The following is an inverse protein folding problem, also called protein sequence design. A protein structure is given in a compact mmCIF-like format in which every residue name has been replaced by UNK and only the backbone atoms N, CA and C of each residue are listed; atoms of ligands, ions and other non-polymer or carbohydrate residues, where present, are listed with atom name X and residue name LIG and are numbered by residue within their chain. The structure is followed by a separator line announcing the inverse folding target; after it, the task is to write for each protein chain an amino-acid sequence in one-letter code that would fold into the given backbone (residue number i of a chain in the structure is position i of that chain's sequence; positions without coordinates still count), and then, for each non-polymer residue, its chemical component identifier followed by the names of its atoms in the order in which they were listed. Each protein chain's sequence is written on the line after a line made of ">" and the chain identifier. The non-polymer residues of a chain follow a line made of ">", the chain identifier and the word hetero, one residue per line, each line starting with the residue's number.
data_IF_406742941459
#
_entry.id   IF_406742941459
#
_cell.length_a   1.000
_cell.length_b   1.000
_cell.length_c   1.000
_cell.angle_alpha   90.00
_cell.angle_beta   90.00
_cell.angle_gamma   90.00
#
_symmetry.space_group_name_H-M   'P 1'
#
loop_
_entity.id
_entity.type
_entity.pdbx_description
1 polymer ?
#
# COMPACT_ATOMS: atom_id res chain seq x y z
N UNK A 1 -83.06 -40.04 24.63
CA UNK A 1 -83.61 -39.23 24.27
C UNK A 1 -82.67 -37.35 24.07
N UNK A 2 -81.75 -37.29 23.67
CA UNK A 2 -82.17 -35.90 22.36
C UNK A 2 -81.66 -34.85 23.05
N UNK A 3 -80.62 -33.55 22.21
CA UNK A 3 -80.22 -33.65 21.31
C UNK A 3 -79.14 -32.70 21.39
N UNK A 4 -78.02 -33.24 20.80
CA UNK A 4 -77.38 -32.00 19.29
C UNK A 4 -77.31 -30.52 20.04
N UNK A 5 -76.12 -29.79 19.57
CA UNK A 5 -75.31 -29.32 18.63
C UNK A 5 -75.45 -28.39 18.48
N UNK A 6 -74.48 -27.24 18.55
CA UNK A 6 -73.18 -26.20 17.71
C UNK A 6 -72.86 -25.29 18.09
N UNK A 7 -71.71 -25.18 18.24
CA UNK A 7 -70.21 -24.65 17.75
C UNK A 7 -70.34 -23.55 17.58
N UNK A 8 -69.06 -22.94 18.10
CA UNK A 8 -68.53 -21.80 17.46
C UNK A 8 -67.24 -22.06 18.27
N UNK A 9 -65.69 -22.10 17.41
CA UNK A 9 -64.43 -22.29 17.76
C UNK A 9 -63.89 -21.00 17.77
N UNK A 10 -62.89 -20.64 18.69
CA UNK A 10 -62.19 -19.02 18.60
C UNK A 10 -60.51 -19.74 19.07
N UNK A 11 -60.00 -20.21 18.19
CA UNK A 11 -58.35 -20.42 18.19
C UNK A 11 -57.64 -19.33 18.34
N UNK A 12 -57.04 -18.99 19.54
CA UNK A 12 -55.94 -18.54 19.83
C UNK A 12 -54.65 -19.22 19.49
N UNK A 13 -54.05 -19.63 18.60
CA UNK A 13 -52.87 -19.98 17.72
C UNK A 13 -51.66 -19.18 19.09
N UNK A 14 -50.81 -19.75 19.59
CA UNK A 14 -49.76 -18.82 20.82
C UNK A 14 -48.46 -18.86 19.12
N UNK A 15 -48.64 -17.68 18.65
CA UNK A 15 -47.30 -17.44 17.72
C UNK A 15 -46.09 -17.17 18.60
N UNK A 16 -45.60 -18.56 17.68
CA UNK A 16 -43.79 -18.70 18.34
C UNK A 16 -43.39 -17.95 17.85
N UNK A 17 -42.64 -16.98 18.49
CA UNK A 17 -41.69 -15.84 17.90
C UNK A 17 -40.94 -16.45 17.59
N UNK A 18 -40.62 -16.07 16.01
CA UNK A 18 -39.58 -16.62 15.91
C UNK A 18 -38.34 -15.61 15.94
N UNK A 19 -38.01 -15.74 17.03
CA UNK A 19 -36.53 -15.50 17.18
C UNK A 19 -35.48 -15.83 15.95
N UNK A 20 -35.17 -14.77 14.83
CA UNK A 20 -34.04 -14.88 13.73
C UNK A 20 -33.28 -14.62 15.03
N UNK A 21 -32.69 -15.75 15.64
CA UNK A 21 -31.41 -15.79 16.01
C UNK A 21 -30.57 -15.12 14.17
N UNK A 22 -30.42 -13.61 13.91
CA UNK A 22 -29.60 -13.10 12.92
C UNK A 22 -28.06 -14.07 13.69
N UNK A 23 -27.57 -14.93 12.88
CA UNK A 23 -26.10 -15.62 12.65
C UNK A 23 -25.50 -14.22 12.33
N UNK A 24 -24.94 -13.49 13.07
CA UNK A 24 -24.22 -12.21 12.65
C UNK A 24 -22.82 -13.09 12.19
N UNK A 25 -22.85 -13.32 10.94
CA UNK A 25 -21.02 -14.17 10.18
C UNK A 25 -20.71 -13.02 10.59
N UNK A 26 -19.41 -12.67 10.77
CA UNK A 26 -18.46 -12.05 11.21
C UNK A 26 -17.67 -11.86 9.48
N UNK A 27 -17.80 -10.44 9.01
CA UNK A 27 -17.67 -9.99 7.90
C UNK A 27 -16.26 -9.92 7.73
N UNK A 28 -15.54 -10.68 7.17
CA UNK A 28 -13.75 -10.17 7.03
C UNK A 28 -13.91 -8.83 6.74
N UNK A 29 -12.35 -8.45 7.86
CA UNK A 29 -12.34 -6.84 7.97
C UNK A 29 -10.83 -6.96 7.87
N UNK A 30 -10.24 -5.64 6.75
CA UNK A 30 -8.76 -5.35 6.76
C UNK A 30 -8.78 -3.94 7.28
N UNK A 31 -7.78 -3.81 8.73
CA UNK A 31 -7.84 -2.67 9.85
C UNK A 31 -6.80 -2.11 9.44
N UNK A 32 -5.14 -3.36 8.82
CA UNK A 32 -4.50 -2.35 8.49
C UNK A 32 -3.75 -3.34 7.11
N UNK A 33 -2.50 -2.43 6.15
CA UNK A 33 -2.33 -2.72 5.30
C UNK A 33 -0.30 -3.05 5.80
N UNK A 34 0.61 -3.93 5.93
CA UNK A 34 1.90 -3.85 6.53
C UNK A 34 2.59 -3.84 5.11
N UNK A 35 3.09 -2.47 4.67
CA UNK A 35 4.45 -2.90 3.93
C UNK A 35 5.77 -3.18 4.71
N UNK A 36 6.96 -2.46 4.70
CA UNK A 36 8.17 -2.54 5.14
C UNK A 36 7.71 -2.22 6.56
N UNK A 37 8.03 -2.99 7.81
CA UNK A 37 8.25 -2.14 9.20
C UNK A 37 9.32 -1.67 9.85
N UNK A 38 10.38 -2.31 9.38
CA UNK A 38 11.90 -1.81 9.40
C UNK A 38 11.81 -0.04 9.46
N UNK A 39 12.31 0.38 10.93
CA UNK A 39 12.53 1.76 10.63
C UNK A 39 11.58 2.74 10.56
N UNK A 40 10.47 1.87 10.91
CA UNK A 40 9.20 2.46 11.13
C UNK A 40 8.48 3.31 12.76
N UNK A 41 9.29 3.01 13.37
CA UNK A 41 9.34 3.19 15.30
C UNK A 41 9.69 4.55 15.41
N UNK A 42 9.86 5.19 16.62
CA UNK A 42 10.28 6.59 17.03
C UNK A 42 9.78 7.69 16.11
N UNK A 43 11.44 8.39 15.88
CA UNK A 43 11.14 9.37 14.79
C UNK A 43 10.71 9.17 13.24
N UNK A 44 10.72 7.90 13.38
CA UNK A 44 10.10 7.53 11.82
C UNK A 44 8.51 7.35 11.82
N UNK A 45 7.75 7.11 12.72
CA UNK A 45 6.69 6.40 13.19
C UNK A 45 5.53 7.34 12.77
N UNK A 46 4.47 7.18 11.63
CA UNK A 46 3.69 8.44 11.63
C UNK A 46 2.54 9.12 12.16
N UNK A 47 1.49 9.55 12.45
CA UNK A 47 0.62 9.87 13.78
C UNK A 47 -0.04 8.52 13.69
N UNK A 48 -0.33 8.27 14.99
CA UNK A 48 -1.42 6.73 15.38
C UNK A 48 -2.88 6.88 14.48
N UNK A 49 -3.14 7.70 14.11
CA UNK A 49 -4.55 7.66 12.86
C UNK A 49 -4.04 6.91 11.77
N UNK A 50 -2.91 6.97 11.57
CA UNK A 50 -2.35 6.75 10.03
C UNK A 50 -1.41 5.59 10.32
N UNK A 51 -0.67 5.42 11.04
CA UNK A 51 0.18 4.30 11.12
C UNK A 51 0.70 3.56 12.61
N UNK A 52 0.54 2.00 12.70
CA UNK A 52 0.76 1.59 13.48
C UNK A 52 2.04 0.67 13.73
N UNK A 53 3.44 0.91 14.12
CA UNK A 53 4.32 0.88 13.99
C UNK A 53 4.72 -0.68 14.08
N UNK A 54 3.48 -1.62 14.44
CA UNK A 54 3.34 -3.30 14.63
C UNK A 54 2.74 -4.16 13.25
N UNK A 55 1.98 -3.07 13.28
CA UNK A 55 0.82 -3.70 11.93
C UNK A 55 0.68 -2.85 10.64
N UNK A 56 1.27 -1.40 10.66
CA UNK A 56 1.47 -0.87 9.60
C UNK A 56 0.63 0.15 9.29
N UNK A 57 0.14 0.35 7.99
CA UNK A 57 -1.49 2.21 7.50
C UNK A 57 -2.08 1.48 8.03
N UNK A 58 -2.85 2.04 8.53
CA UNK A 58 -4.82 1.80 9.05
C UNK A 58 -5.20 1.71 7.76
N UNK A 59 -6.40 1.36 7.71
CA UNK A 59 -7.35 1.59 6.11
C UNK A 59 -7.72 2.55 6.40
N UNK A 60 -8.09 3.50 5.11
CA UNK A 60 -8.46 4.82 5.62
C UNK A 60 -10.04 4.81 4.88
N UNK A 61 -10.25 3.94 4.27
CA UNK A 61 -11.15 4.25 3.11
C UNK A 61 -12.39 3.28 3.91
N UNK A 62 -12.46 3.02 5.06
CA UNK A 62 -13.26 2.02 5.89
C UNK A 62 -14.01 3.14 7.06
N UNK A 63 -15.48 2.52 7.14
CA UNK A 63 -16.14 3.34 9.00
C UNK A 63 -16.42 2.15 9.11
N UNK A 64 -17.52 2.52 10.03
CA UNK A 64 -18.02 1.59 11.12
C UNK A 64 -18.62 0.27 10.55
N UNK A 65 -19.42 0.19 9.52
CA UNK A 65 -19.97 -0.62 8.43
C UNK A 65 -19.50 -0.83 7.38
N UNK A 66 -19.29 -0.18 6.12
CA UNK A 66 -18.18 -0.42 5.23
C UNK A 66 -17.41 0.46 4.86
N UNK A 67 -17.38 -0.25 3.32
CA UNK A 67 -15.76 0.19 2.02
C UNK A 67 -16.27 1.41 1.50
N UNK A 68 -15.59 2.47 1.44
CA UNK A 68 -16.16 3.52 0.88
C UNK A 68 -14.85 3.68 -0.61
N UNK A 69 -15.05 3.59 -2.06
CA UNK A 69 -14.70 3.07 -3.14
C UNK A 69 -14.04 4.72 -3.02
N UNK A 70 -14.78 5.67 -2.57
CA UNK A 70 -14.51 7.35 -3.02
C UNK A 70 -13.51 7.32 -2.12
N UNK A 71 -13.28 6.89 -1.27
CA UNK A 71 -11.80 7.29 -0.75
C UNK A 71 -10.80 6.56 -0.22
N UNK A 72 -10.22 5.58 -1.21
CA UNK A 72 -9.20 4.38 -1.81
C UNK A 72 -8.21 5.48 -2.06
N UNK A 73 -8.47 6.71 -2.58
CA UNK A 73 -7.18 7.74 -2.75
C UNK A 73 -6.28 8.26 -1.26
N UNK A 74 -7.32 8.02 -0.41
CA UNK A 74 -6.56 8.28 1.13
C UNK A 74 -5.92 6.73 1.63
N UNK A 75 -6.10 5.68 0.62
CA UNK A 75 -5.11 4.12 1.03
C UNK A 75 -3.83 4.12 0.59
N UNK A 76 -3.11 3.20 1.42
CA UNK A 76 -1.76 3.25 1.00
C UNK A 76 -2.47 2.26 -0.41
N UNK A 77 -1.10 1.48 -1.28
CA UNK A 77 -0.25 2.83 -1.87
C UNK A 77 -0.90 4.01 -2.60
N UNK A 78 -0.36 5.00 -2.82
CA UNK A 78 -0.36 6.19 -3.89
C UNK A 78 1.15 6.23 -4.87
N UNK A 79 2.11 5.55 -4.03
CA UNK A 79 3.51 5.01 -5.19
C UNK A 79 3.66 3.67 -5.39
N UNK A 80 4.38 3.48 -6.56
CA UNK A 80 4.76 2.37 -6.69
C UNK A 80 5.73 2.07 -7.09
N UNK A 81 6.29 1.14 -7.57
CA UNK A 81 7.50 0.57 -8.48
C UNK A 81 7.37 -1.22 -8.34
N UNK A 82 8.14 -1.57 -9.89
CA UNK A 82 7.83 -3.21 -10.00
C UNK A 82 8.52 -4.20 -8.68
N UNK A 83 8.11 -4.88 -8.46
CA UNK A 83 8.23 -6.07 -7.12
C UNK A 83 7.89 -5.38 -5.65
N UNK A 84 7.48 -4.22 -5.37
CA UNK A 84 6.70 -3.54 -4.07
C UNK A 84 5.97 -5.16 -4.28
N UNK A 85 5.85 -5.01 -2.53
CA UNK A 85 4.60 -6.08 -1.82
C UNK A 85 4.27 -5.33 -0.81
N UNK A 86 3.19 -5.60 -0.31
CA UNK A 86 2.53 -5.44 0.62
C UNK A 86 1.80 -6.48 1.46
N UNK A 87 1.55 -6.58 3.11
CA UNK A 87 0.27 -7.51 3.63
C UNK A 87 -0.90 -7.28 3.95
N UNK A 88 -2.10 -7.74 3.23
CA UNK A 88 -3.03 -6.96 4.07
C UNK A 88 -3.35 -7.85 5.59
N UNK A 89 -3.77 -7.05 6.40
CA UNK A 89 -4.14 -8.29 7.45
C UNK A 89 -5.28 -8.03 7.86
N UNK A 90 -6.12 -9.28 7.58
CA UNK A 90 -7.04 -9.69 7.19
C UNK A 90 -8.15 -10.51 8.45
N UNK A 91 -8.68 -10.13 9.32
CA UNK A 91 -9.28 -11.02 10.44
C UNK A 91 -10.70 -11.29 10.08
N UNK A 92 -11.12 -11.90 10.81
CA UNK A 92 -12.43 -12.71 10.45
C UNK A 92 -13.11 -14.06 9.56
N UNK A 93 -11.50 -14.53 9.03
CA UNK A 93 -11.84 -15.06 8.03
C UNK A 93 -10.67 -16.23 7.54
N UNK A 94 -10.58 -17.59 7.17
CA UNK A 94 -9.52 -17.99 6.91
C UNK A 94 -8.93 -17.56 5.65
N UNK A 95 -7.77 -17.21 5.54
CA UNK A 95 -7.02 -16.60 4.28
C UNK A 95 -6.99 -17.80 3.30
N UNK A 96 -6.84 -18.85 3.78
CA UNK A 96 -6.47 -20.17 3.12
C UNK A 96 -7.90 -20.55 1.87
N UNK A 97 -9.17 -19.92 2.43
CA UNK A 97 -10.25 -20.12 1.87
C UNK A 97 -11.08 -19.16 0.81
N UNK A 98 -9.54 -18.04 0.45
CA UNK A 98 -9.39 -16.73 -0.21
C UNK A 98 -8.78 -17.35 -1.31
N UNK A 99 -9.82 -16.67 -2.53
CA UNK A 99 -9.57 -16.19 -3.80
C UNK A 99 -9.32 -14.87 -4.52
N UNK A 100 -8.27 -15.02 -5.05
CA UNK A 100 -8.29 -13.70 -5.97
C UNK A 100 -7.64 -13.71 -7.09
N UNK A 101 -8.40 -12.29 -8.18
CA UNK A 101 -7.86 -12.46 -9.28
C UNK A 101 -6.96 -10.97 -9.49
N UNK A 102 -5.82 -11.03 -10.32
CA UNK A 102 -5.01 -9.80 -10.22
C UNK A 102 -5.93 -8.76 -11.14
N UNK A 103 -5.47 -8.07 -11.02
CA UNK A 103 -5.87 -6.36 -11.92
C UNK A 103 -4.82 -5.80 -11.94
N UNK A 104 -5.20 -5.28 -13.19
CA UNK A 104 -4.68 -4.93 -14.20
C UNK A 104 -4.67 -3.66 -15.11
N UNK A 105 -3.89 -2.24 -14.63
CA UNK A 105 -3.97 -1.22 -15.73
C UNK A 105 -2.64 -0.36 -15.58
N UNK A 106 -2.69 -0.30 -17.08
CA UNK A 106 -1.68 0.74 -17.77
C UNK A 106 -0.16 0.08 -17.83
N UNK A 107 -0.24 -1.36 -17.59
CA UNK A 107 0.62 -2.11 -17.79
C UNK A 107 1.01 -2.21 -16.24
N UNK A 108 0.20 -2.05 -15.23
CA UNK A 108 0.71 -2.30 -13.86
C UNK A 108 -0.12 -3.38 -13.45
N UNK A 109 0.38 -4.56 -12.77
CA UNK A 109 -0.35 -5.41 -12.28
C UNK A 109 -0.38 -5.18 -10.58
N UNK A 110 -1.05 -5.81 -9.86
CA UNK A 110 -1.28 -6.24 -8.88
C UNK A 110 -1.99 -7.39 -8.62
N UNK A 111 -1.19 -8.53 -8.23
CA UNK A 111 -1.48 -9.57 -7.68
C UNK A 111 -1.22 -9.90 -6.11
N UNK A 112 -2.61 -10.85 -6.08
CA UNK A 112 -2.60 -11.39 -4.08
C UNK A 112 -2.12 -12.72 -4.07
N UNK A 113 -1.36 -13.18 -3.39
CA UNK A 113 -1.08 -14.77 -3.45
C UNK A 113 -1.13 -14.88 -1.49
N UNK A 114 -1.93 -15.56 -1.42
CA UNK A 114 -2.25 -16.05 0.62
C UNK A 114 -0.46 -16.80 0.50
N UNK A 115 0.36 -16.37 1.08
CA UNK A 115 1.88 -16.90 1.74
C UNK A 115 1.79 -16.47 3.04
N UNK A 116 2.91 -17.26 4.33
CA UNK A 116 3.37 -17.26 5.31
C UNK A 116 4.69 -16.30 4.75
N UNK A 117 4.43 -15.31 5.14
CA UNK A 117 5.42 -14.12 4.98
C UNK A 117 6.50 -14.60 5.97
N UNK A 118 7.72 -14.91 5.62
CA UNK A 118 9.54 -15.01 6.67
C UNK A 118 10.25 -13.44 6.47
N UNK A 119 9.90 -12.49 6.01
CA UNK A 119 10.43 -11.62 6.03
C UNK A 119 10.71 -10.97 7.45
N UNK A 120 12.41 -10.24 7.62
CA UNK A 120 12.76 -10.32 9.03
C UNK A 120 11.80 -9.01 9.86
N UNK A 121 10.98 -8.08 8.98
CA UNK A 121 10.39 -6.77 9.46
C UNK A 121 8.94 -7.36 10.40
N UNK A 122 8.80 -9.24 10.18
CA UNK A 122 7.53 -9.22 10.28
C UNK A 122 7.59 -9.43 12.00
N UNK A 123 6.66 -9.47 12.81
CA UNK A 123 6.64 -9.03 14.50
C UNK A 123 6.68 -10.48 15.04
N UNK A 124 7.44 -11.22 15.43
CA UNK A 124 7.35 -12.43 15.99
C UNK A 124 6.07 -12.97 16.49
N UNK A 125 4.75 -12.14 16.93
CA UNK A 125 3.62 -12.73 17.15
C UNK A 125 3.08 -12.99 15.60
N UNK A 126 3.30 -12.61 14.89
CA UNK A 126 2.50 -13.21 13.42
C UNK A 126 3.25 -13.99 12.91
N UNK A 127 4.54 -14.58 13.04
CA UNK A 127 5.11 -15.66 11.92
C UNK A 127 4.31 -16.42 12.40
N UNK A 128 4.43 -16.96 10.67
CA UNK A 128 3.30 -18.33 10.93
C UNK A 128 2.44 -18.03 10.26
N UNK A 129 1.82 -16.97 10.67
CA UNK A 129 0.56 -16.79 10.07
C UNK A 129 0.61 -16.52 8.75
N UNK A 130 -0.53 -17.02 7.74
CA UNK A 130 -1.25 -16.62 6.45
C UNK A 130 -1.77 -15.28 6.07
N UNK A 131 -0.83 -14.18 5.48
CA UNK A 131 -1.49 -13.20 4.66
C UNK A 131 -1.94 -13.02 3.87
N UNK A 132 -2.84 -12.20 3.17
CA UNK A 132 -2.90 -12.03 1.49
C UNK A 132 -1.97 -10.97 1.20
N UNK A 133 -0.90 -11.41 0.47
CA UNK A 133 0.24 -10.19 -0.08
C UNK A 133 -0.02 -9.62 -1.36
N UNK A 134 -0.19 -8.16 -1.46
CA UNK A 134 -0.45 -7.98 -2.62
C UNK A 134 0.92 -7.29 -3.18
N UNK A 135 1.31 -7.85 -4.39
CA UNK A 135 2.78 -7.42 -5.41
C UNK A 135 2.56 -6.65 -6.65
N UNK A 136 2.91 -5.52 -6.15
CA UNK A 136 2.87 -4.86 -7.78
C UNK A 136 4.08 -5.33 -8.62
N UNK A 137 3.62 -5.31 -9.50
CA UNK A 137 4.32 -6.18 -11.14
C UNK A 137 4.26 -4.75 -12.01
N UNK A 138 4.67 -4.47 -12.62
CA UNK A 138 5.37 -3.94 -14.28
C UNK A 138 6.25 -3.06 -14.89
N UNK A 139 6.14 -1.64 -15.53
CA UNK A 139 7.56 -1.66 -16.26
C UNK A 139 8.69 -1.55 -15.42
N UNK A 140 9.60 -1.74 -15.10
CA UNK A 140 11.06 -1.98 -14.74
C UNK A 140 11.46 -1.71 -15.45
N UNK A 141 12.40 -0.48 -14.48
CA UNK A 141 14.05 -0.41 -15.26
C UNK A 141 14.40 0.97 -16.39
N UNK A 142 15.30 1.12 -16.57
CA UNK A 142 15.19 2.15 -17.94
C UNK A 142 15.34 1.90 -19.55
N UNK A 143 14.90 0.80 -19.58
CA UNK A 143 14.80 0.28 -20.99
C UNK A 143 13.27 -0.16 -21.07
N UNK A 144 11.99 -0.14 -20.20
CA UNK A 144 10.81 -0.06 -20.38
C UNK A 144 10.34 0.98 -21.02
N UNK A 145 9.53 1.03 -22.48
CA UNK A 145 8.79 1.62 -23.23
C UNK A 145 7.28 2.18 -22.49
N UNK A 146 7.20 1.18 -21.66
CA UNK A 146 5.67 1.66 -21.19
C UNK A 146 6.04 2.18 -20.03
N UNK A 147 4.40 3.55 -19.95
CA UNK A 147 4.43 4.62 -19.21
C UNK A 147 3.12 4.61 -18.75
N UNK A 148 2.93 3.91 -17.89
CA UNK A 148 1.76 3.91 -16.95
C UNK A 148 0.98 5.44 -17.20
N UNK A 149 -0.22 5.42 -17.47
CA UNK A 149 -1.21 6.47 -17.10
C UNK A 149 -1.95 6.78 -15.99
N UNK A 150 -1.20 7.64 -14.82
CA UNK A 150 -1.54 7.80 -13.44
C UNK A 150 -2.58 9.35 -13.46
N UNK A 151 -3.34 9.06 -12.38
CA UNK A 151 -3.89 8.28 -11.37
C UNK A 151 -5.00 7.01 -11.45
N UNK A 152 -4.19 5.48 -11.08
CA UNK A 152 -5.30 4.74 -11.50
C UNK A 152 -5.92 4.06 -10.21
N UNK A 153 -6.75 3.87 -10.11
CA UNK A 153 -8.02 2.62 -8.40
C UNK A 153 -7.48 1.30 -9.25
N UNK A 154 -7.20 0.68 -7.98
CA UNK A 154 -7.30 -1.29 -7.65
C UNK A 154 -8.08 -1.10 -6.77
N UNK A 155 -9.32 -2.21 -7.51
CA UNK A 155 -9.65 -2.98 -6.36
C UNK A 155 -9.79 -3.96 -6.70
N UNK A 156 -8.94 -4.81 -5.11
CA UNK A 156 -9.02 -6.29 -4.59
C UNK A 156 -9.94 -7.30 -4.18
N UNK A 157 -10.59 -7.80 -4.71
CA UNK A 157 -11.59 -8.50 -4.32
C UNK A 157 -11.21 -9.99 -3.12
N UNK A 158 -11.06 -10.56 -2.15
CA UNK A 158 -10.75 -11.33 -1.90
C UNK A 158 -12.24 -12.50 -1.67
N UNK A 159 -12.25 -13.35 -2.30
CA UNK A 159 -13.40 -14.41 -2.88
C UNK A 159 -13.62 -15.66 -2.00
N UNK A 160 -14.56 -15.81 -1.64
CA UNK A 160 -14.71 -17.47 -0.36
C UNK A 160 -14.44 -18.68 -2.05
N UNK A 161 -13.58 -19.20 -1.69
CA UNK A 161 -13.01 -20.20 -2.64
C UNK A 161 -14.65 -21.20 -3.26
N UNK A 162 -15.03 -21.28 -2.41
CA UNK A 162 -16.48 -22.66 -2.43
C UNK A 162 -17.79 -22.04 -3.07
N UNK A 163 -17.93 -20.82 -2.48
CA UNK A 163 -19.09 -20.07 -3.43
C UNK A 163 -18.90 -19.15 -4.69
N UNK A 164 -17.49 -18.68 -4.47
CA UNK A 164 -17.37 -17.14 -5.34
C UNK A 164 -17.48 -16.12 -4.72
N UNK A 165 -18.36 -15.78 -3.91
CA UNK A 165 -18.54 -14.87 -3.18
C UNK A 165 -18.06 -13.59 -2.89
N UNK A 166 -18.14 -12.48 -2.90
CA UNK A 166 -16.67 -11.53 -2.34
C UNK A 166 -16.83 -11.58 -0.96
N UNK A 167 -16.48 -11.78 -0.16
CA UNK A 167 -16.14 -11.85 1.49
C UNK A 167 -15.32 -10.53 1.92
N UNK A 168 -14.12 -9.59 1.13
CA UNK A 168 -12.93 -8.72 1.57
C UNK A 168 -12.88 -8.07 0.44
N UNK A 169 -13.06 -6.71 0.70
CA UNK A 169 -12.20 -5.64 -0.48
C UNK A 169 -11.41 -5.04 0.18
N UNK A 170 -9.99 -4.84 -0.80
CA UNK A 170 -9.21 -3.55 -0.24
C UNK A 170 -8.86 -3.26 -1.77
N UNK A 171 -9.31 -1.12 -1.81
CA UNK A 171 -8.81 -0.89 -2.53
C UNK A 171 -8.15 0.86 -2.60
N UNK A 172 -7.29 1.19 -3.68
CA UNK A 172 -6.45 1.90 -3.59
C UNK A 172 -6.00 2.92 -4.89
N UNK A 173 -5.55 3.93 -4.76
CA UNK A 173 -5.31 5.12 -6.23
C UNK A 173 -3.53 4.96 -6.63
N UNK A 174 -3.13 4.79 -6.90
CA UNK A 174 -1.27 4.71 -7.67
C UNK A 174 -1.65 5.79 -8.20
N UNK A 175 -1.02 6.95 -7.83
CA UNK A 175 -0.54 8.38 -8.23
C UNK A 175 0.42 8.62 -9.02
N UNK A 176 1.68 7.80 -8.49
CA UNK A 176 3.20 7.79 -9.22
C UNK A 176 3.81 6.56 -9.28
N UNK A 177 4.41 5.63 -10.13
CA UNK A 177 5.35 5.06 -10.72
C UNK A 177 6.69 5.25 -11.13
N UNK A 178 7.36 4.74 -10.43
CA UNK A 178 9.07 4.64 -10.44
C UNK A 178 9.60 3.16 -10.85
N UNK A 179 10.67 3.87 -11.79
CA UNK A 179 11.62 2.74 -12.59
C UNK A 179 12.88 3.66 -11.96
N UNK A 180 13.53 2.20 -11.04
CA UNK A 180 15.11 2.37 -11.08
C UNK A 180 16.06 2.07 -11.90
N UNK A 181 17.52 2.39 -11.82
CA UNK A 181 18.61 1.77 -12.66
C UNK A 181 19.91 1.75 -11.85
N UNK A 182 21.19 1.54 -12.29
CA UNK A 182 22.46 1.17 -11.86
C UNK A 182 22.64 3.33 -12.02
N UNK A 183 23.71 3.19 -11.03
CA UNK A 183 24.78 4.55 -10.85
C UNK A 183 25.43 5.06 -12.36
N UNK A 184 24.96 6.74 -12.16
CA UNK A 184 25.16 7.68 -13.00
C UNK A 184 25.35 8.84 -12.59
N UNK A 185 25.77 10.18 -13.27
CA UNK A 185 26.34 11.19 -13.20
C UNK A 185 24.31 11.98 -13.30
N UNK A 186 24.37 12.87 -12.65
CA UNK A 186 22.99 13.47 -12.57
C UNK A 186 22.79 13.81 -13.90
N UNK A 187 23.45 14.36 -14.99
CA UNK A 187 23.25 14.72 -16.61
C UNK A 187 22.58 13.76 -17.43
N UNK A 188 23.33 12.24 -17.20
CA UNK A 188 23.10 11.39 -17.76
C UNK A 188 21.96 10.33 -17.19
N UNK A 189 21.40 10.43 -15.78
CA UNK A 189 20.26 10.03 -15.56
C UNK A 189 19.06 10.79 -16.08
N UNK A 190 19.42 12.08 -16.29
CA UNK A 190 18.36 13.26 -16.74
C UNK A 190 17.69 12.83 -18.07
N UNK A 191 19.16 12.69 -19.02
CA UNK A 191 19.05 12.23 -20.36
C UNK A 191 17.87 11.37 -20.39
N UNK A 192 18.15 9.96 -19.70
CA UNK A 192 17.90 8.70 -19.57
C UNK A 192 15.96 8.81 -19.45
N UNK A 193 15.85 9.73 -18.52
CA UNK A 193 14.48 9.85 -17.63
C UNK A 193 13.80 10.72 -18.62
N UNK A 194 13.98 11.66 -19.31
CA UNK A 194 13.56 12.37 -20.50
C UNK A 194 13.25 11.50 -21.33
N UNK A 195 14.39 10.72 -22.26
CA UNK A 195 14.33 9.70 -23.37
C UNK A 195 13.08 8.44 -23.31
N UNK A 196 12.75 8.29 -21.82
CA UNK A 196 11.73 7.44 -21.76
C UNK A 196 10.53 8.29 -21.59
N UNK A 197 10.54 9.18 -21.65
CA UNK A 197 9.09 10.36 -21.28
C UNK A 197 8.63 10.24 -19.63
N UNK A 198 9.95 9.97 -19.09
CA UNK A 198 9.38 10.25 -17.85
C UNK A 198 10.82 11.81 -17.51
N UNK A 199 10.55 11.84 -15.98
CA UNK A 199 11.15 13.01 -15.37
C UNK A 199 11.84 12.25 -14.18
N UNK A 200 12.79 13.16 -13.65
CA UNK A 200 13.62 13.15 -12.03
C UNK A 200 12.98 13.43 -11.25
N UNK A 201 12.56 12.51 -10.30
CA UNK A 201 11.61 13.05 -9.43
C UNK A 201 12.24 14.33 -8.38
N UNK A 202 11.13 14.91 -7.89
CA UNK A 202 11.85 15.82 -6.53
C UNK A 202 12.08 15.09 -5.12
N UNK A 203 12.89 16.27 -4.39
CA UNK A 203 13.08 15.84 -3.13
C UNK A 203 11.40 15.12 -2.38
N UNK A 204 10.05 16.06 -3.00
CA UNK A 204 8.81 15.78 -2.48
C UNK A 204 8.31 14.31 -2.68
N UNK A 205 8.87 14.20 -3.75
CA UNK A 205 7.82 12.99 -4.45
C UNK A 205 8.73 11.75 -4.09
N UNK A 206 9.64 11.58 -2.80
CA UNK A 206 10.70 10.64 -2.81
C UNK A 206 10.52 10.48 -0.85
N UNK A 207 10.36 11.57 -0.66
CA UNK A 207 10.52 12.37 1.06
C UNK A 207 9.34 12.86 1.94
N UNK A 208 9.16 12.88 2.58
CA UNK A 208 8.53 14.23 3.39
C UNK A 208 9.50 14.75 4.43
N UNK A 209 10.47 14.18 4.63
CA UNK A 209 11.87 15.08 5.03
C UNK A 209 11.62 16.48 4.94
N UNK A 210 12.22 16.80 5.99
CA UNK A 210 11.98 18.61 6.82
C UNK A 210 13.81 19.19 6.29
N UNK A 211 14.42 18.71 5.29
CA UNK A 211 15.30 18.99 5.04
C UNK A 211 15.13 20.51 4.17
N UNK A 212 15.21 21.44 4.32
CA UNK A 212 15.29 22.90 3.97
C UNK A 212 13.75 23.32 3.11
N UNK A 213 12.76 22.51 3.86
CA UNK A 213 11.24 22.25 3.13
C UNK A 213 10.90 21.54 1.80
N UNK A 214 12.15 21.16 1.85
CA UNK A 214 12.07 20.48 0.43
C UNK A 214 11.25 19.25 0.09
N UNK A 215 10.80 18.17 1.35
CA UNK A 215 9.93 16.97 1.20
C UNK A 215 8.86 17.57 0.77
N UNK A 216 7.50 16.12 1.03
CA UNK A 216 6.14 16.25 1.13
C UNK A 216 6.15 16.91 2.69
N UNK A 217 4.45 16.91 2.34
CA UNK A 217 3.83 17.81 3.27
C UNK A 217 3.18 16.32 3.89
N UNK A 218 2.76 16.48 5.60
CA UNK A 218 3.31 16.78 6.42
C UNK A 218 4.59 16.42 6.83
N UNK A 219 5.55 17.79 6.84
CA UNK A 219 7.13 17.20 7.15
C UNK A 219 7.32 16.34 8.19
N UNK A 220 8.33 15.70 8.17
CA UNK A 220 9.01 15.03 9.31
C UNK A 220 9.76 15.83 10.39
N UNK A 221 9.80 15.32 11.37
CA UNK A 221 10.71 16.36 12.57
C UNK A 221 11.73 16.30 12.31
N UNK A 222 12.96 15.83 11.41
CA UNK A 222 14.08 16.54 11.17
C UNK A 222 14.29 15.75 9.67
N UNK A 223 15.45 15.37 9.66
CA UNK A 223 16.22 15.23 7.93
C UNK A 223 15.94 13.56 7.83
N UNK A 224 14.91 13.06 7.52
CA UNK A 224 14.42 11.95 7.46
C UNK A 224 12.76 11.59 7.26
N UNK A 225 12.65 10.49 6.73
CA UNK A 225 11.29 10.26 6.71
C UNK A 225 10.30 10.02 7.59
N UNK A 226 9.16 9.99 7.65
CA UNK A 226 8.01 9.73 8.69
C UNK A 226 7.19 9.48 8.55
N UNK A 227 6.72 8.16 8.39
CA UNK A 227 5.47 7.12 7.49
C UNK A 227 4.16 8.44 7.53
N UNK A 228 3.75 7.95 6.38
CA UNK A 228 2.51 9.20 5.82
C UNK A 228 2.12 8.23 4.56
N UNK A 229 1.34 8.21 4.37
CA UNK A 229 0.39 8.04 2.81
C UNK A 229 0.63 9.33 2.36
N UNK A 230 0.88 9.65 0.84
CA UNK A 230 0.94 10.68 0.23
C UNK A 230 2.26 11.36 0.46
N UNK A 231 3.24 10.93 1.47
CA UNK A 231 4.60 11.36 2.22
C UNK A 231 6.02 11.50 1.01
N UNK A 232 5.85 10.99 -0.01
CA UNK A 232 6.71 10.62 -0.96
C UNK A 232 7.00 8.99 -0.75
N UNK A 233 7.76 8.83 -1.56
CA UNK A 233 7.54 7.05 -1.76
C UNK A 233 8.22 6.19 -0.84
N UNK A 234 9.38 6.83 -0.49
CA UNK A 234 9.83 6.01 1.10
C UNK A 234 9.58 6.73 2.21
N UNK A 235 8.63 7.50 2.40
CA UNK A 235 7.55 7.78 3.55
C UNK A 235 6.57 6.87 3.51
N UNK A 236 6.23 6.43 2.34
CA UNK A 236 5.29 5.34 2.04
C UNK A 236 5.42 3.70 2.20
N UNK A 237 6.85 3.71 1.67
CA UNK A 237 7.45 2.26 1.40
C UNK A 237 8.20 1.65 2.63
N UNK A 238 9.01 2.89 3.42
CA UNK A 238 10.22 2.66 3.96
C UNK A 238 11.49 2.51 3.45
N UNK A 239 11.58 1.30 4.70
CA UNK A 239 13.52 0.89 3.85
C UNK A 239 13.16 -0.11 3.06
N UNK A 240 14.21 -0.11 1.79
CA UNK A 240 13.75 -0.41 0.48
C UNK A 240 14.73 -1.56 0.22
N UNK A 241 15.74 -2.14 1.12
CA UNK A 241 16.67 -2.91 0.99
C UNK A 241 15.94 -4.45 0.98
N UNK A 242 15.23 -4.30 2.30
CA UNK A 242 14.93 -5.72 3.18
C UNK A 242 13.78 -6.52 1.69
N UNK A 243 12.79 -5.66 0.95
CA UNK A 243 12.09 -6.49 -0.20
C UNK A 243 13.09 -7.19 -0.78
N UNK A 244 12.41 -8.64 -1.16
CA UNK A 244 13.45 -9.49 -0.62
C UNK A 244 13.40 -9.95 -2.71
N UNK A 245 12.77 -8.63 -3.60
CA UNK A 245 12.84 -8.95 -5.16
C UNK A 245 13.22 -7.51 -5.77
N UNK A 246 13.67 -6.44 -4.58
CA UNK A 246 13.77 -5.03 -4.67
C UNK A 246 15.19 -5.38 -5.61
N UNK A 247 15.92 -5.07 -6.43
CA UNK A 247 16.53 -4.17 -7.62
C UNK A 247 17.38 -2.63 -6.64
N UNK A 248 16.75 -2.32 -5.12
CA UNK A 248 17.15 -1.35 -4.64
C UNK A 248 18.02 -1.45 -3.74
N UNK A 249 19.18 -0.96 -3.79
CA UNK A 249 20.61 -0.77 -3.33
C UNK A 249 20.54 0.19 -2.21
N UNK A 250 21.47 0.39 -1.23
CA UNK A 250 21.63 0.92 -0.06
C UNK A 250 22.31 2.79 -0.76
N UNK A 251 21.31 3.16 -1.00
CA UNK A 251 21.87 4.47 -1.78
C UNK A 251 21.38 5.90 -2.07
N UNK A 252 21.77 6.74 -1.93
CA UNK A 252 21.26 8.26 -2.20
C UNK A 252 20.51 8.08 -3.86
N UNK A 253 19.22 8.56 -3.87
CA UNK A 253 18.80 8.18 -5.50
C UNK A 253 18.72 9.80 -6.16
N UNK A 254 19.24 10.55 -6.90
CA UNK A 254 18.74 11.92 -7.69
C UNK A 254 17.86 11.96 -7.55
N UNK A 255 17.20 13.50 -7.09
CA UNK A 255 16.08 14.43 -7.72
C UNK A 255 16.58 15.46 -8.01
N UNK A 256 15.78 16.50 -8.81
CA UNK A 256 15.78 17.33 -9.81
C UNK A 256 16.27 18.63 -8.74
N UNK A 257 15.98 18.56 -7.69
CA UNK A 257 15.93 20.09 -6.50
C UNK A 257 17.87 20.19 -6.26
N UNK A 258 18.12 21.11 -6.48
CA UNK A 258 19.38 21.37 -6.60
C UNK A 258 19.91 22.77 -5.38
N UNK A 259 20.64 22.83 -4.81
CA UNK A 259 21.41 24.24 -4.36
C UNK A 259 22.70 24.49 -4.64
N UNK A 260 22.78 25.41 -5.76
CA UNK A 260 24.21 26.27 -6.21
C UNK A 260 24.71 25.26 -7.33
N UNK A 261 26.02 24.45 -6.93
CA UNK A 261 26.71 23.87 -7.84
C UNK A 261 26.27 21.92 -6.77
N UNK A 262 25.76 22.39 -6.36
CA UNK A 262 25.18 20.63 -5.22
C UNK A 262 23.74 20.04 -5.74
N UNK A 263 23.65 18.92 -6.68
CA UNK A 263 22.57 18.07 -6.90
C UNK A 263 21.96 17.16 -5.31
N UNK A 264 20.89 17.62 -5.08
CA UNK A 264 20.36 16.48 -4.17
C UNK A 264 19.75 15.11 -4.29
N UNK A 265 20.34 14.50 -3.37
CA UNK A 265 19.71 12.86 -3.69
C UNK A 265 18.73 12.48 -2.35
N UNK A 266 17.69 11.27 -2.22
CA UNK A 266 17.45 10.97 -1.15
C UNK A 266 17.38 9.60 -1.01
N UNK A 267 18.27 8.96 0.51
CA UNK A 267 18.55 8.20 0.70
C UNK A 267 17.31 6.99 1.15
N UNK A 268 17.37 5.90 0.24
CA UNK A 268 16.54 4.65 0.42
C UNK A 268 16.28 4.07 1.84
N UNK A 269 17.33 4.55 2.81
CA UNK A 269 17.45 4.02 4.08
C UNK A 269 16.40 4.79 5.10
N UNK A 270 16.65 5.84 5.24
CA UNK A 270 15.89 6.73 6.17
C UNK A 270 14.96 7.61 5.25
N UNK A 271 15.19 8.14 4.21
CA UNK A 271 14.77 9.24 3.33
C UNK A 271 15.47 10.70 3.99
N UNK A 272 16.79 10.25 4.11
CA UNK A 272 17.16 11.63 4.29
C UNK A 272 17.69 12.47 2.93
N UNK A 273 17.56 13.87 3.15
CA UNK A 273 18.01 14.37 1.81
C UNK A 273 19.55 14.95 1.97
N UNK A 274 20.62 14.62 1.53
CA UNK A 274 21.92 14.92 0.98
C UNK A 274 22.24 15.89 -0.45
N UNK A 275 23.18 16.45 0.07
CA UNK A 275 24.00 17.50 -0.80
C UNK A 275 25.37 17.10 -1.61
N UNK A 276 25.45 16.43 -3.06
CA UNK A 276 26.21 15.89 -3.14
C UNK A 276 26.73 16.62 -4.97
N UNK A 277 28.41 16.47 -4.94
CA UNK A 277 28.21 17.14 -6.52
C UNK A 277 27.76 16.14 -7.59
N UNK A 278 27.10 16.98 -8.67
CA UNK A 278 26.14 16.64 -9.66
C UNK A 278 27.27 15.49 -10.78
N UNK A 279 28.34 15.62 -10.46
CA UNK A 279 29.05 14.56 -11.20
C UNK A 279 29.57 13.38 -10.70
N UNK A 280 28.89 13.33 -8.89
CA UNK A 280 29.18 12.28 -8.26
C UNK A 280 28.55 10.70 -9.13
N UNK A 281 28.91 9.68 -8.73
CA UNK A 281 28.05 8.72 -9.39
C UNK A 281 26.84 8.15 -8.00
N UNK A 282 25.70 8.61 -8.56
CA UNK A 282 24.24 8.76 -8.03
C UNK A 282 23.29 7.39 -8.06
N UNK A 283 22.25 6.51 -7.64
CA UNK A 283 21.63 5.98 -8.20
C UNK A 283 20.41 6.61 -8.53
N UNK A 284 20.30 5.80 -10.39
CA UNK A 284 18.99 6.39 -10.95
C UNK A 284 17.90 6.15 -10.35
N UNK A 285 16.58 7.20 -11.04
CA UNK A 285 15.62 7.18 -10.52
C UNK A 285 14.79 7.71 -11.73
N UNK A 286 13.67 7.59 -12.01
CA UNK A 286 12.84 8.19 -12.77
C UNK A 286 11.54 8.05 -12.57
N UNK A 287 10.47 9.43 -12.35
CA UNK A 287 9.18 8.85 -12.34
C UNK A 287 8.48 9.18 -13.98
N UNK A 288 6.80 8.74 -13.45
CA UNK A 288 5.92 8.77 -14.37
C UNK A 288 5.83 10.68 -14.26
N UNK A 289 5.65 11.63 -15.29
CA UNK A 289 5.34 12.86 -15.29
C UNK A 289 4.54 13.73 -14.47
#
# INVERSE_FOLDING_TARGET
>A
MSSSWNVQANGKKARAGNRSDAIIIPSAVINYVRPNLFWSNRQYAGPASLWNPDKGFLVQSIDFESTHPELYHLNFPTTGMNKLYFDLLITEVDINELKWEPVTHEGITATVTNVVPNDYWIPDEDKGQVVARVKLTGPWGLSSQIKPRLPQTFELVGRDINTGDGVVKYGFVLKQWFVIGGRAAYSDNLAECNSLGYRIPRVRDLTNSNYKNLGATPSSSGNYYMRHIGGGFFSEWGFMLDYADSVSRDFGYWTSDASGSGQFSVSSHGGNVLSLSADYSGYKICTTP
#
